data_IF_098616634416
#
_entry.id   IF_098616634416
#
_cell.length_a   1.000
_cell.length_b   1.000
_cell.length_c   1.000
_cell.angle_alpha   90.00
_cell.angle_beta   90.00
_cell.angle_gamma   90.00
#
_symmetry.space_group_name_H-M   'P 1'
#
loop_
_entity.id
_entity.type
_entity.pdbx_description
1 polymer ?
#
# COMPACT_ATOMS: atom_id res chain seq x y z
N UNK A 1 15.47 31.12 -4.31
CA UNK A 1 15.60 29.31 -4.27
C UNK A 1 16.57 28.76 -2.87
N UNK A 2 17.81 28.96 -3.04
CA UNK A 2 18.31 28.54 -1.82
C UNK A 2 18.30 28.97 -0.89
N UNK A 3 17.96 30.36 -0.76
CA UNK A 3 17.42 30.54 1.22
C UNK A 3 16.20 29.59 1.26
N UNK A 4 15.68 29.16 0.59
CA UNK A 4 14.53 28.13 1.13
C UNK A 4 15.02 26.54 1.35
N UNK A 5 15.97 26.25 0.96
CA UNK A 5 16.66 25.25 1.01
C UNK A 5 17.23 25.30 2.43
N UNK A 6 18.21 26.28 2.38
CA UNK A 6 18.66 26.38 3.28
C UNK A 6 17.96 26.21 4.76
N UNK A 7 16.82 27.27 4.85
CA UNK A 7 16.44 26.91 6.02
C UNK A 7 15.37 25.55 6.22
N UNK A 8 14.94 24.65 4.84
CA UNK A 8 14.97 23.30 5.66
C UNK A 8 15.88 22.42 5.93
N UNK A 9 17.28 22.97 5.74
CA UNK A 9 18.55 22.23 5.67
C UNK A 9 19.08 22.63 7.26
N UNK A 10 18.46 23.09 7.77
CA UNK A 10 19.34 23.95 8.91
C UNK A 10 18.38 24.01 10.01
N UNK A 11 17.30 23.03 9.86
CA UNK A 11 16.06 22.88 10.77
C UNK A 11 16.58 21.65 11.85
N UNK A 12 17.57 21.58 12.54
CA UNK A 12 18.11 20.97 13.39
C UNK A 12 18.00 18.98 12.81
N UNK A 13 18.88 19.09 12.00
CA UNK A 13 19.13 17.52 11.26
C UNK A 13 20.43 17.16 11.03
N UNK A 14 20.98 15.99 11.73
CA UNK A 14 22.76 15.36 11.73
C UNK A 14 22.75 14.79 10.34
N UNK A 15 22.10 14.55 9.19
CA UNK A 15 22.30 14.38 7.64
C UNK A 15 21.08 14.76 6.96
N UNK A 16 21.81 15.07 5.90
CA UNK A 16 20.85 15.94 4.62
C UNK A 16 19.42 14.92 4.10
N UNK A 17 19.83 13.28 4.52
CA UNK A 17 18.83 12.39 4.33
C UNK A 17 18.16 11.73 5.38
N UNK A 18 18.82 12.13 6.84
CA UNK A 18 17.64 10.83 7.76
C UNK A 18 17.23 12.27 8.51
N UNK A 19 15.92 12.02 8.59
CA UNK A 19 14.66 12.58 9.38
C UNK A 19 14.75 12.31 10.85
N UNK A 20 15.08 13.14 12.01
CA UNK A 20 14.93 12.39 13.73
C UNK A 20 13.56 13.47 14.03
N UNK A 21 12.59 12.58 14.42
CA UNK A 21 11.81 13.10 15.06
C UNK A 21 11.94 13.41 16.70
N UNK A 22 12.30 14.11 17.43
CA UNK A 22 12.27 14.22 18.70
C UNK A 22 11.30 13.43 19.86
N UNK A 23 10.16 14.15 19.20
CA UNK A 23 8.84 13.81 19.55
C UNK A 23 8.71 12.32 20.27
N UNK A 24 8.73 11.67 18.62
CA UNK A 24 8.38 10.23 18.37
C UNK A 24 9.25 9.55 18.73
N UNK A 25 10.96 10.11 18.95
CA UNK A 25 11.76 8.96 18.52
C UNK A 25 12.04 8.14 17.61
N UNK A 26 11.63 8.60 16.14
CA UNK A 26 11.81 7.97 15.35
C UNK A 26 12.75 8.17 13.85
N UNK A 27 13.66 7.65 13.56
CA UNK A 27 14.52 7.99 12.54
C UNK A 27 13.60 7.94 10.95
N UNK A 28 13.67 8.46 10.31
CA UNK A 28 13.28 8.28 9.01
C UNK A 28 14.63 8.77 7.44
N UNK A 29 14.34 7.79 6.62
CA UNK A 29 14.83 8.00 5.50
C UNK A 29 14.05 8.98 4.68
N UNK A 30 14.20 10.58 4.33
CA UNK A 30 13.74 11.40 3.84
C UNK A 30 14.15 11.91 2.67
N UNK A 31 13.68 12.99 2.11
CA UNK A 31 14.52 13.84 1.22
C UNK A 31 15.50 14.95 1.43
N UNK A 32 16.84 15.04 0.39
CA UNK A 32 17.79 15.90 0.89
C UNK A 32 17.16 17.35 1.78
N UNK A 33 16.44 17.42 1.17
CA UNK A 33 15.62 18.97 1.86
C UNK A 33 14.45 19.08 2.41
N UNK A 34 13.57 18.10 2.05
CA UNK A 34 12.02 18.14 2.56
C UNK A 34 11.85 16.22 3.28
N UNK A 35 10.99 16.22 4.03
CA UNK A 35 11.08 15.16 4.52
C UNK A 35 10.27 14.19 3.69
N UNK A 36 9.34 14.37 2.78
CA UNK A 36 8.64 13.86 1.75
C UNK A 36 8.68 14.31 0.42
N UNK A 37 9.49 13.70 -0.81
CA UNK A 37 9.40 14.19 -2.49
C UNK A 37 8.58 13.90 -3.02
N UNK A 38 7.93 14.79 -3.68
CA UNK A 38 7.05 14.13 -4.43
C UNK A 38 6.63 13.10 -5.35
N UNK A 39 7.79 13.26 -5.76
CA UNK A 39 7.87 11.57 -6.49
C UNK A 39 7.81 10.70 -5.61
N UNK A 40 8.35 10.20 -4.50
CA UNK A 40 8.03 9.23 -3.19
C UNK A 40 6.81 8.89 -2.85
N UNK A 41 5.72 10.10 -2.63
CA UNK A 41 4.43 10.31 -2.58
C UNK A 41 3.61 9.80 -3.85
N UNK A 42 3.88 9.85 -4.77
CA UNK A 42 3.45 9.20 -6.15
C UNK A 42 3.22 7.67 -6.23
N UNK A 43 5.03 7.26 -5.67
CA UNK A 43 5.28 6.07 -6.01
C UNK A 43 4.71 5.09 -5.17
N UNK A 44 4.13 5.63 -3.48
CA UNK A 44 3.61 5.13 -2.65
C UNK A 44 2.35 4.63 -3.01
N UNK A 45 1.54 6.20 -3.38
CA UNK A 45 -0.22 6.63 -3.60
C UNK A 45 -0.26 4.70 -5.25
N UNK A 46 0.90 5.04 -5.74
CA UNK A 46 0.56 3.84 -7.20
C UNK A 46 1.03 1.94 -5.89
N UNK A 47 1.97 2.18 -5.65
CA UNK A 47 1.75 0.69 -5.13
C UNK A 47 0.46 0.49 -4.37
N UNK A 48 -0.02 1.46 -3.53
CA UNK A 48 -1.16 1.13 -2.76
C UNK A 48 -2.27 1.01 -3.70
N UNK A 49 -2.38 1.58 -4.72
CA UNK A 49 -3.34 1.18 -5.78
C UNK A 49 -3.39 -0.35 -6.75
N UNK A 50 -1.70 -0.96 -6.78
CA UNK A 50 -1.69 -2.25 -7.74
C UNK A 50 -2.27 -2.81 -6.21
N UNK A 51 -2.11 -2.78 -4.91
CA UNK A 51 -2.12 -3.56 -3.69
C UNK A 51 -3.54 -3.95 -3.73
N UNK A 52 -4.42 -2.67 -3.70
CA UNK A 52 -5.60 -2.86 -3.86
C UNK A 52 -6.48 -3.61 -5.21
N UNK A 53 -6.38 -3.54 -6.24
CA UNK A 53 -5.98 -4.20 -6.98
C UNK A 53 -6.13 -5.88 -7.04
N UNK A 54 -5.09 -6.37 -6.88
CA UNK A 54 -4.43 -7.72 -6.20
C UNK A 54 -5.52 -7.85 -5.77
N UNK A 55 -5.82 -7.52 -4.56
CA UNK A 55 -6.60 -7.68 -3.46
C UNK A 55 -8.25 -7.98 -4.04
N UNK A 56 -8.60 -6.92 -4.68
CA UNK A 56 -9.79 -7.34 -5.37
C UNK A 56 -10.17 -8.52 -6.44
N UNK A 57 -8.86 -8.65 -7.25
CA UNK A 57 -8.84 -9.88 -8.01
C UNK A 57 -8.51 -11.16 -7.20
N UNK A 58 -7.95 -11.29 -6.46
CA UNK A 58 -7.98 -12.83 -5.07
C UNK A 58 -9.48 -12.59 -4.80
N UNK A 59 -10.11 -12.02 -4.45
CA UNK A 59 -11.25 -11.93 -4.05
C UNK A 59 -12.58 -12.37 -4.94
N UNK A 60 -12.40 -11.79 -6.23
CA UNK A 60 -13.03 -12.12 -7.34
C UNK A 60 -12.92 -13.58 -7.46
N UNK A 61 -11.94 -13.75 -7.53
CA UNK A 61 -11.57 -15.42 -7.86
C UNK A 61 -12.05 -16.35 -7.06
N UNK A 62 -11.75 -16.24 -5.47
CA UNK A 62 -12.08 -16.94 -4.40
C UNK A 62 -14.05 -17.17 -4.59
N UNK A 63 -14.65 -15.91 -4.78
CA UNK A 63 -16.01 -15.95 -5.09
C UNK A 63 -16.37 -16.74 -5.99
N UNK A 64 -15.66 -16.83 -7.05
CA UNK A 64 -16.25 -17.53 -8.24
C UNK A 64 -16.14 -18.90 -7.81
N UNK A 65 -14.97 -19.27 -7.19
CA UNK A 65 -14.83 -20.71 -7.10
C UNK A 65 -15.53 -20.88 -5.71
N UNK A 66 -15.60 -20.27 -4.87
CA UNK A 66 -16.98 -20.53 -4.01
C UNK A 66 -18.38 -20.89 -4.48
N UNK A 67 -19.03 -19.84 -5.11
CA UNK A 67 -19.96 -19.78 -5.99
C UNK A 67 -20.09 -21.08 -7.13
N UNK A 68 -19.01 -21.64 -7.37
CA UNK A 68 -18.74 -23.28 -8.42
C UNK A 68 -19.06 -24.23 -7.75
N UNK A 69 -18.40 -24.07 -6.13
CA UNK A 69 -18.22 -25.37 -5.35
C UNK A 69 -19.96 -25.31 -5.04
N UNK A 70 -20.66 -24.28 -5.01
CA UNK A 70 -21.95 -24.08 -4.35
C UNK A 70 -22.73 -24.68 -5.68
N UNK A 71 -22.28 -24.46 -6.67
CA UNK A 71 -23.56 -25.01 -7.35
C UNK A 71 -23.38 -26.15 -8.12
N UNK A 72 -21.51 -27.00 -8.39
CA UNK A 72 -21.35 -28.16 -8.22
C UNK A 72 -22.20 -28.88 -6.97
N UNK A 73 -22.13 -28.71 -5.40
CA UNK A 73 -23.18 -29.27 -5.07
C UNK A 73 -24.31 -29.25 -4.58
N UNK A 74 -24.96 -28.24 -4.67
CA UNK A 74 -26.47 -28.07 -5.76
C UNK A 74 -26.90 -29.09 -6.83
N UNK A 75 -26.16 -29.44 -7.52
CA UNK A 75 -26.29 -30.35 -8.90
C UNK A 75 -26.11 -31.84 -8.43
N UNK A 76 -25.23 -31.90 -7.63
CA UNK A 76 -24.87 -33.38 -6.89
C UNK A 76 -26.02 -33.41 -6.07
N UNK A 77 -26.23 -32.60 -5.14
CA UNK A 77 -27.77 -32.73 -4.13
C UNK A 77 -29.13 -33.13 -4.72
N UNK A 78 -29.26 -32.84 -6.06
CA UNK A 78 -30.55 -33.09 -6.91
C UNK A 78 -30.40 -34.26 -8.11
N UNK A 79 -28.76 -35.09 -8.09
CA UNK A 79 -28.58 -35.90 -8.53
C UNK A 79 -28.83 -37.02 -7.78
N UNK A 80 -28.39 -36.78 -6.40
CA UNK A 80 -28.89 -37.99 -5.40
C UNK A 80 -30.20 -38.04 -5.25
N UNK A 81 -31.26 -37.24 -5.40
CA UNK A 81 -32.44 -37.27 -5.17
C UNK A 81 -33.81 -37.73 -6.11
N UNK A 82 -32.56 -38.18 -7.34
CA UNK A 82 -33.79 -38.95 -8.60
C UNK A 82 -33.55 -40.16 -8.46
N UNK A 83 -32.77 -40.88 -7.72
CA UNK A 83 -32.06 -42.27 -7.77
C UNK A 83 -32.51 -42.83 -6.78
#
# INVERSE_FOLDING_TARGET
MVKKIEVSQHAKYTSVDIWHCGSCMKTVAGGAWTYHTTSAVTVKSAIRRLKGLKDQLKHHQLIMLLAYNKWVNFCNKNNKKAS
#
